data_IF_679079352453
#
_entry.id   IF_679079352453
#
_cell.length_a   1.000
_cell.length_b   1.000
_cell.length_c   1.000
_cell.angle_alpha   90.00
_cell.angle_beta   90.00
_cell.angle_gamma   90.00
#
_symmetry.space_group_name_H-M   'P 1'
#
loop_
_entity.id
_entity.type
_entity.pdbx_description
1 polymer ?
#
# COMPACT_ATOMS: atom_id res chain seq x y z
N UNK A 1 -23.39 7.57 16.55
CA UNK A 1 -22.33 6.19 17.00
C UNK A 1 -22.54 6.77 18.36
N UNK A 2 -22.60 5.28 19.18
CA UNK A 2 -21.55 5.17 20.92
C UNK A 2 -20.17 5.23 21.06
N UNK A 3 -19.62 5.54 21.85
CA UNK A 3 -18.43 5.57 22.00
C UNK A 3 -17.45 4.37 21.92
N UNK A 4 -18.08 3.26 21.72
CA UNK A 4 -17.88 1.99 21.79
C UNK A 4 -17.62 2.18 20.14
N UNK A 5 -19.01 1.76 19.21
CA UNK A 5 -19.11 2.27 18.01
C UNK A 5 -17.63 3.22 17.44
N UNK A 6 -17.76 4.17 18.17
CA UNK A 6 -16.42 5.11 17.53
C UNK A 6 -14.68 4.37 17.62
N UNK A 7 -15.08 4.17 19.15
CA UNK A 7 -13.67 3.39 19.69
C UNK A 7 -12.79 2.34 18.96
N UNK A 8 -14.33 1.64 18.34
CA UNK A 8 -13.50 0.02 17.57
C UNK A 8 -13.31 0.43 15.65
N UNK A 9 -14.11 1.61 15.98
CA UNK A 9 -13.67 2.18 13.95
C UNK A 9 -12.13 2.83 14.11
N UNK A 10 -11.54 3.06 15.40
CA UNK A 10 -9.88 4.00 15.51
C UNK A 10 -8.87 2.47 14.97
N UNK A 11 -8.89 1.17 15.07
CA UNK A 11 -8.43 0.55 15.06
C UNK A 11 -8.46 -0.68 14.10
N UNK A 12 -7.84 -1.56 13.72
CA UNK A 12 -7.92 -2.80 12.74
C UNK A 12 -9.04 -3.67 13.85
N UNK A 13 -9.57 -5.00 13.09
CA UNK A 13 -10.05 -5.99 13.60
C UNK A 13 -9.77 -6.82 13.08
N UNK A 14 -8.36 -7.03 12.02
CA UNK A 14 -7.85 -7.94 11.03
C UNK A 14 -6.67 -7.64 10.82
N UNK A 15 -5.95 -8.14 9.60
CA UNK A 15 -5.05 -7.63 8.81
C UNK A 15 -4.97 -6.92 8.24
N UNK A 16 -6.06 -7.01 7.45
CA UNK A 16 -6.45 -5.98 6.37
C UNK A 16 -8.24 -5.59 6.60
N UNK A 17 -8.42 -5.40 7.71
CA UNK A 17 -9.82 -4.68 7.42
C UNK A 17 -10.01 -3.76 8.92
N UNK A 18 -10.92 -2.81 9.22
CA UNK A 18 -11.45 -2.24 10.51
C UNK A 18 -12.86 -2.18 10.15
N UNK A 19 -13.33 -2.85 11.47
CA UNK A 19 -14.49 -2.84 12.10
C UNK A 19 -15.83 -1.60 11.32
N UNK A 20 -16.96 -1.94 10.67
CA UNK A 20 -17.76 -1.30 10.41
C UNK A 20 -18.81 -0.66 11.75
N UNK A 21 -20.18 -0.14 11.73
CA UNK A 21 -21.27 -0.09 12.41
C UNK A 21 -22.59 -0.55 11.82
N UNK A 22 -22.73 -1.37 11.61
CA UNK A 22 -24.06 -2.74 11.08
C UNK A 22 -25.35 -1.47 11.44
N UNK A 23 -25.57 -1.40 12.48
CA UNK A 23 -26.35 -0.84 12.89
C UNK A 23 -27.36 0.93 12.12
N UNK A 24 -25.78 1.44 11.93
CA UNK A 24 -25.82 1.89 11.21
C UNK A 24 -25.75 2.14 9.37
N UNK A 25 -25.82 1.19 9.56
CA UNK A 25 -25.44 1.13 8.02
C UNK A 25 -24.33 0.77 7.38
N UNK A 26 -22.91 1.02 8.17
CA UNK A 26 -22.10 1.37 7.97
C UNK A 26 -21.37 -0.36 8.16
N UNK A 27 -20.44 -0.55 6.85
CA UNK A 27 -20.07 -2.08 5.94
C UNK A 27 -18.67 -1.93 7.22
N UNK A 28 -17.72 -2.83 7.25
CA UNK A 28 -16.40 -3.28 7.37
C UNK A 28 -15.53 -2.74 6.28
N UNK A 29 -14.60 -2.09 6.02
CA UNK A 29 -13.54 -1.59 5.33
C UNK A 29 -12.16 -2.29 5.06
N UNK A 30 -12.19 -2.56 4.41
CA UNK A 30 -10.99 -3.83 3.80
C UNK A 30 -10.27 -2.98 2.63
N UNK A 31 -8.72 -3.50 3.67
CA UNK A 31 -7.86 -3.19 2.98
C UNK A 31 -6.71 -3.91 1.68
N UNK A 32 -5.71 -4.28 0.91
CA UNK A 32 -5.15 -4.78 0.45
C UNK A 32 -3.26 -4.35 0.07
N UNK A 33 -2.49 -5.03 0.69
CA UNK A 33 -1.57 -4.55 -0.34
C UNK A 33 -1.91 -4.78 -1.86
N UNK A 34 -0.33 -4.04 -2.67
CA UNK A 34 0.56 -3.11 -2.10
C UNK A 34 0.73 -1.87 -3.30
N UNK A 35 1.42 -1.50 -3.46
CA UNK A 35 2.19 -0.56 -4.46
C UNK A 35 2.19 -1.27 -5.98
N UNK A 36 2.40 -2.01 -6.14
CA UNK A 36 2.44 -2.46 -7.17
C UNK A 36 1.54 -4.13 -7.89
N UNK A 37 0.51 -4.20 -6.96
CA UNK A 37 -0.32 -5.27 -7.16
C UNK A 37 -1.74 -5.26 -6.24
N UNK A 38 -2.34 -6.29 -6.35
CA UNK A 38 -3.29 -6.61 -4.69
C UNK A 38 -2.89 -8.10 -4.33
N UNK A 39 -1.99 -8.20 -3.24
CA UNK A 39 -1.72 -9.07 -2.80
C UNK A 39 -2.64 -10.17 -2.63
N UNK A 40 -2.38 -11.75 -2.19
CA UNK A 40 -3.38 -12.49 -2.00
C UNK A 40 -3.55 -12.40 -0.35
N UNK A 41 -4.83 -13.15 -0.38
CA UNK A 41 -5.41 -13.11 0.77
C UNK A 41 -4.23 -13.83 2.21
N UNK A 42 -4.70 -13.31 3.29
CA UNK A 42 -4.17 -13.98 4.40
C UNK A 42 -5.16 -14.27 5.61
N UNK A 43 -5.44 -15.48 6.10
CA UNK A 43 -5.86 -15.36 7.09
C UNK A 43 -6.32 -14.53 7.98
N UNK A 44 -6.90 -14.53 8.59
CA UNK A 44 -8.04 -13.29 9.38
C UNK A 44 -6.56 -12.70 10.08
N UNK A 45 -6.10 -13.47 11.31
CA UNK A 45 -5.22 -12.67 12.56
C UNK A 45 -3.81 -13.10 11.96
N UNK A 46 -3.67 -13.66 11.09
CA UNK A 46 -2.14 -14.66 10.69
C UNK A 46 -1.19 -13.99 9.79
N UNK A 47 0.05 -14.10 9.40
CA UNK A 47 0.36 -13.77 7.82
C UNK A 47 0.50 -14.61 7.11
N UNK A 48 -0.06 -15.86 7.36
CA UNK A 48 -0.29 -16.88 6.55
C UNK A 48 -1.10 -16.67 5.31
N UNK A 49 -1.04 -17.22 4.21
CA UNK A 49 -1.70 -17.50 3.08
C UNK A 49 -3.25 -18.04 3.35
N UNK A 50 -4.41 -17.57 2.94
CA UNK A 50 -5.73 -18.57 3.26
C UNK A 50 -6.08 -19.37 2.40
N UNK A 51 -5.20 -19.23 1.11
CA UNK A 51 -5.20 -20.77 -0.05
C UNK A 51 -6.42 -20.56 -0.56
N UNK A 52 -6.73 -19.91 -0.74
CA UNK A 52 -8.06 -19.59 -1.48
C UNK A 52 -8.05 -19.99 -3.03
N UNK A 53 -8.53 -20.84 -3.47
CA UNK A 53 -8.82 -21.43 -5.05
C UNK A 53 -8.81 -20.39 -5.81
N UNK A 54 -9.38 -19.39 -5.93
CA UNK A 54 -10.01 -18.10 -6.58
C UNK A 54 -9.36 -16.95 -6.12
N UNK A 55 -8.11 -16.42 -6.17
CA UNK A 55 -7.58 -15.55 -5.44
C UNK A 55 -6.25 -15.11 -6.26
N UNK A 56 -6.19 -14.94 -7.14
CA UNK A 56 -5.26 -14.75 -7.92
C UNK A 56 -5.10 -13.52 -8.39
N UNK A 57 -3.78 -12.82 -8.89
CA UNK A 57 -3.51 -11.01 -8.95
C UNK A 57 -2.82 -11.24 -10.29
N UNK A 58 -2.52 -9.97 -10.94
CA UNK A 58 -0.99 -9.42 -11.76
C UNK A 58 -0.09 -9.03 -10.86
N UNK A 59 0.55 -9.87 -11.27
CA UNK A 59 2.07 -9.25 -10.80
C UNK A 59 2.81 -7.74 -11.51
N UNK A 60 2.26 -6.82 -11.20
CA UNK A 60 2.81 -5.64 -11.95
C UNK A 60 4.23 -6.09 -11.70
N UNK A 61 5.19 -5.04 -12.92
CA UNK A 61 6.52 -4.48 -12.25
C UNK A 61 6.98 -3.36 -11.50
N UNK A 62 7.71 -3.51 -10.85
CA UNK A 62 7.73 -2.83 -9.68
C UNK A 62 7.67 -1.39 -9.62
N UNK A 63 7.63 -0.46 -9.19
CA UNK A 63 7.58 1.14 -8.99
C UNK A 63 8.68 1.21 -10.18
N UNK A 64 9.84 1.15 -9.46
CA UNK A 64 10.77 1.71 -9.95
C UNK A 64 10.89 1.34 -11.94
N UNK A 65 10.74 0.34 -12.09
CA UNK A 65 10.40 -0.44 -13.47
C UNK A 65 9.28 0.50 -14.14
N UNK A 66 7.82 0.64 -13.41
CA UNK A 66 7.34 1.90 -13.81
C UNK A 66 7.59 3.44 -14.28
N UNK A 67 8.33 3.57 -13.16
CA UNK A 67 9.27 5.02 -13.04
C UNK A 67 10.25 5.18 -14.05
N UNK A 68 10.78 4.46 -14.29
CA UNK A 68 11.86 4.55 -15.53
C UNK A 68 10.58 4.37 -16.80
N UNK A 69 9.73 4.28 -17.27
CA UNK A 69 9.55 4.79 -18.35
C UNK A 69 8.77 5.92 -18.81
N UNK A 70 9.18 6.94 -17.77
CA UNK A 70 8.61 8.49 -18.02
C UNK A 70 7.24 8.56 -18.12
N UNK A 71 6.42 7.72 -18.46
CA UNK A 71 5.01 7.77 -19.14
C UNK A 71 4.17 7.58 -18.18
N UNK A 72 3.80 8.81 -18.01
CA UNK A 72 2.16 9.47 -17.01
C UNK A 72 1.04 8.60 -17.31
N UNK A 73 1.05 8.60 -18.85
CA UNK A 73 -0.45 8.11 -19.44
C UNK A 73 -0.06 6.34 -18.93
N UNK A 74 1.00 5.71 -18.75
CA UNK A 74 1.17 4.04 -18.57
C UNK A 74 0.91 4.25 -17.15
N UNK A 75 1.27 5.33 -16.29
CA UNK A 75 1.27 4.97 -15.26
C UNK A 75 -0.41 5.08 -14.83
N UNK A 76 -1.46 5.92 -15.39
CA UNK A 76 -3.00 5.76 -15.21
C UNK A 76 -3.50 4.58 -15.34
N UNK A 77 -2.97 3.87 -16.70
CA UNK A 77 -3.12 2.65 -16.98
C UNK A 77 -2.99 1.59 -16.21
N UNK A 78 -1.77 1.74 -15.44
CA UNK A 78 -0.61 0.72 -14.42
C UNK A 78 -2.15 0.90 -13.23
N UNK A 79 -2.05 2.03 -12.65
CA UNK A 79 -3.25 2.41 -11.68
C UNK A 79 -4.55 1.88 -11.72
N UNK A 80 -5.17 2.20 -13.25
CA UNK A 80 -6.52 1.50 -13.46
C UNK A 80 -6.93 0.28 -13.43
N UNK A 81 -5.61 -0.44 -13.68
CA UNK A 81 -5.85 -1.88 -13.94
C UNK A 81 -6.07 -2.62 -12.58
N UNK A 82 -4.96 -1.97 -11.44
CA UNK A 82 -4.79 -2.50 -9.72
C UNK A 82 -6.01 -2.15 -9.29
N UNK A 83 -6.61 -0.86 -9.36
CA UNK A 83 -8.21 0.11 -9.02
C UNK A 83 -9.25 -1.29 -9.25
N UNK A 84 -9.10 -2.07 -10.66
CA UNK A 84 -10.07 -2.69 -11.04
C UNK A 84 -9.63 -4.40 -10.34
N UNK A 85 -8.24 -4.78 -9.89
CA UNK A 85 -8.53 -5.86 -9.82
C UNK A 85 -8.50 -5.85 -8.38
N UNK A 86 -8.87 -4.22 -7.60
CA UNK A 86 -9.19 -4.54 -5.82
C UNK A 86 -10.09 -4.66 -5.93
N UNK A 87 -11.15 -3.42 -6.58
CA UNK A 87 -12.74 -4.05 -6.56
C UNK A 87 -13.18 -5.67 -6.74
N UNK A 88 -12.37 -6.20 -7.86
CA UNK A 88 -12.77 -7.17 -8.13
C UNK A 88 -12.57 -8.46 -6.81
N UNK A 89 -11.64 -8.04 -5.97
CA UNK A 89 -11.50 -8.67 -4.95
C UNK A 89 -12.31 -8.04 -3.32
N UNK A 90 -13.24 -6.97 -3.66
CA UNK A 90 -14.08 -6.58 -2.85
C UNK A 90 -12.98 -5.46 -1.69
N UNK A 91 -11.99 -4.71 -2.35
CA UNK A 91 -11.29 -4.49 -1.09
C UNK A 91 -11.32 -2.79 -1.49
N UNK A 92 -12.06 -2.08 -0.33
CA UNK A 92 -12.09 -0.93 -0.47
C UNK A 92 -11.07 0.11 -0.62
N UNK A 93 -10.03 -0.39 -0.11
CA UNK A 93 -8.40 0.89 0.19
C UNK A 93 -7.20 0.13 -0.45
N UNK A 94 -6.49 0.56 -1.30
CA UNK A 94 -5.17 -0.35 -1.69
C UNK A 94 -4.06 0.78 -1.07
N UNK A 95 -3.43 -0.25 -0.10
CA UNK A 95 -1.89 0.14 0.83
C UNK A 95 -0.98 0.55 -0.22
N UNK A 96 -1.33 1.57 -1.10
CA UNK A 96 0.00 2.18 -2.14
C UNK A 96 -0.46 3.60 -2.69
N UNK A 97 0.08 3.85 -3.45
CA UNK A 97 1.57 3.83 -4.05
C UNK A 97 2.50 3.77 -3.12
N UNK A 98 3.87 3.98 -3.37
CA UNK A 98 4.74 4.18 -2.41
C UNK A 98 5.54 5.43 -2.85
N UNK A 99 6.07 6.88 -2.35
CA UNK A 99 6.32 8.12 -2.77
C UNK A 99 7.64 8.04 -1.81
N UNK A 100 8.01 7.09 -0.66
CA UNK A 100 9.78 7.63 -0.38
C UNK A 100 10.58 7.98 -1.52
N UNK A 101 11.70 8.78 -1.39
CA UNK A 101 12.47 9.43 -2.16
C UNK A 101 13.82 8.09 -1.73
N UNK A 102 14.83 7.92 -2.80
CA UNK A 102 15.62 7.11 -3.04
C UNK A 102 16.57 7.77 -2.37
N UNK A 103 17.29 7.98 -1.09
CA UNK A 103 18.24 8.97 -0.61
C UNK A 103 19.63 8.04 -0.60
N UNK A 104 19.44 6.40 -0.62
CA UNK A 104 20.72 5.70 -0.54
C UNK A 104 20.49 4.49 -2.04
N UNK A 105 20.90 3.92 -2.49
CA UNK A 105 20.79 2.74 -3.32
C UNK A 105 20.45 1.73 -2.44
N UNK A 106 21.07 1.56 -1.22
CA UNK A 106 21.37 0.30 -0.03
C UNK A 106 19.88 0.37 0.55
N UNK A 107 18.75 0.89 0.19
CA UNK A 107 17.74 1.08 1.38
C UNK A 107 16.81 -0.25 0.58
N UNK A 108 16.36 -0.60 1.22
CA UNK A 108 15.78 -2.74 0.60
C UNK A 108 14.27 -2.53 0.52
N UNK A 109 14.10 -1.42 0.32
CA UNK A 109 12.30 -0.74 -0.28
C UNK A 109 12.35 -0.11 -1.37
N UNK A 110 14.04 0.63 -2.28
CA UNK A 110 13.48 1.63 -3.65
C UNK A 110 12.94 0.71 -4.57
N UNK A 111 12.90 -0.71 -4.70
CA UNK A 111 11.93 -1.20 -5.89
C UNK A 111 10.78 -0.79 -5.92
N UNK A 112 10.15 -0.40 -4.54
CA UNK A 112 8.35 -0.05 -4.36
C UNK A 112 8.27 1.74 -4.40
N UNK A 113 9.79 2.01 -4.53
CA UNK A 113 9.17 3.54 -4.82
C UNK A 113 9.27 4.14 -6.63
N UNK A 114 8.97 5.30 -6.68
CA UNK A 114 9.60 5.60 -8.04
C UNK A 114 10.57 6.76 -8.53
N UNK A 115 11.63 6.47 -7.46
CA UNK A 115 13.19 7.52 -7.71
C UNK A 115 13.24 8.38 -6.94
N UNK A 116 14.43 8.84 -6.93
CA UNK A 116 15.29 9.93 -6.56
C UNK A 116 14.82 11.30 -7.09
N UNK A 117 14.15 11.44 -7.61
CA UNK A 117 13.92 12.80 -7.98
C UNK A 117 12.44 13.25 -7.32
N UNK A 118 11.95 14.09 -6.80
CA UNK A 118 10.33 14.07 -6.48
C UNK A 118 9.83 14.49 -7.60
N UNK A 119 10.56 15.38 -8.40
CA UNK A 119 9.43 16.10 -9.77
C UNK A 119 9.13 14.59 -10.17
N UNK A 120 10.20 13.99 -10.97
CA UNK A 120 9.41 12.35 -11.85
C UNK A 120 8.34 11.73 -10.70
N UNK A 121 9.10 11.70 -9.43
CA UNK A 121 8.26 10.66 -8.81
C UNK A 121 6.62 11.24 -8.68
N UNK A 122 6.77 12.35 -8.39
CA UNK A 122 5.32 13.23 -8.45
C UNK A 122 4.63 13.23 -9.92
N UNK A 123 4.93 13.12 -11.07
CA UNK A 123 4.80 13.03 -11.98
C UNK A 123 3.90 11.70 -12.38
N UNK A 124 4.68 11.25 -12.28
CA UNK A 124 4.27 9.54 -11.77
C UNK A 124 3.51 8.99 -11.01
N UNK A 125 3.37 9.36 -9.78
CA UNK A 125 2.22 8.75 -8.61
C UNK A 125 1.01 9.54 -9.34
N UNK A 126 1.19 10.47 -9.43
CA UNK A 126 -0.83 11.25 -9.50
C UNK A 126 -1.12 10.36 -10.49
N UNK A 127 -0.95 10.36 -11.74
CA UNK A 127 -1.27 9.83 -12.71
C UNK A 127 -1.80 7.98 -11.94
N UNK A 128 -1.06 7.48 -11.67
CA UNK A 128 -1.75 5.88 -10.81
C UNK A 128 -2.15 6.38 -9.70
N UNK A 129 -2.32 7.08 -8.90
CA UNK A 129 -3.44 6.89 -8.18
C UNK A 129 -5.07 7.53 -8.51
N UNK A 130 -4.94 8.54 -9.58
CA UNK A 130 -6.12 9.03 -10.27
C UNK A 130 -6.93 7.98 -10.97
N UNK A 131 -5.84 6.28 -11.83
CA UNK A 131 -6.25 5.14 -11.76
C UNK A 131 -6.78 4.58 -11.34
N UNK A 132 -6.33 4.20 -10.03
CA UNK A 132 -6.66 3.08 -8.82
C UNK A 132 -8.29 4.01 -8.38
N UNK A 133 -8.33 5.29 -7.94
CA UNK A 133 -9.29 5.76 -7.56
C UNK A 133 -10.81 6.14 -8.21
N UNK A 134 -10.30 6.02 -10.23
CA UNK A 134 -11.55 6.07 -11.23
C UNK A 134 -12.14 4.59 -11.31
N UNK A 135 -11.88 3.36 -10.04
CA UNK A 135 -12.28 2.12 -9.53
C UNK A 135 -13.19 2.20 -8.50
N UNK A 136 -13.45 3.68 -7.68
CA UNK A 136 -14.02 3.66 -6.72
C UNK A 136 -12.87 3.75 -5.27
N UNK A 137 -11.78 2.53 -5.46
CA UNK A 137 -11.05 2.64 -4.65
C UNK A 137 -9.78 3.23 -4.02
N UNK A 138 -10.21 3.61 -2.57
CA UNK A 138 -9.35 4.51 -2.19
C UNK A 138 -7.46 3.98 -2.37
N UNK A 139 -6.83 5.34 -2.17
CA UNK A 139 -5.19 5.05 -2.22
C UNK A 139 -4.32 5.49 -0.86
N UNK A 140 -3.82 4.27 -0.33
CA UNK A 140 -3.21 4.93 0.96
C UNK A 140 -1.94 5.05 0.57
N UNK A 141 -1.32 6.45 0.03
CA UNK A 141 -0.19 6.76 -0.11
C UNK A 141 1.06 7.06 1.02
N UNK A 142 2.25 6.16 0.99
CA UNK A 142 2.98 5.80 1.98
C UNK A 142 4.57 5.69 1.54
N UNK A 143 5.38 5.85 2.07
CA UNK A 143 5.02 5.82 3.68
C UNK A 143 5.47 7.32 4.11
N UNK A 144 4.38 8.14 5.06
CA UNK A 144 4.88 9.86 4.95
C UNK A 144 5.16 9.85 6.30
N UNK A 145 6.34 10.67 6.81
CA UNK A 145 7.44 10.64 5.61
C UNK A 145 8.64 9.85 5.86
N UNK A 146 9.88 10.40 5.38
CA UNK A 146 11.36 9.67 5.53
C UNK A 146 11.78 8.17 5.70
N UNK A 147 10.69 7.31 5.68
CA UNK A 147 11.11 6.25 5.13
C UNK A 147 12.20 5.81 4.03
N UNK A 148 13.11 5.84 4.36
CA UNK A 148 14.36 5.84 3.30
C UNK A 148 15.54 4.98 3.41
N UNK A 149 15.48 4.25 4.44
CA UNK A 149 16.47 3.06 4.96
C UNK A 149 15.99 1.86 5.68
N UNK A 150 15.70 0.35 5.49
CA UNK A 150 15.55 -0.35 6.24
C UNK A 150 15.76 -0.99 7.30
N UNK A 151 17.19 -0.83 6.98
CA UNK A 151 18.16 -0.82 8.38
C UNK A 151 17.47 0.22 9.34
N UNK A 152 17.40 -0.70 10.69
CA UNK A 152 16.79 -0.06 11.94
C UNK A 152 15.29 1.00 11.61
N UNK A 153 14.28 0.50 10.87
CA UNK A 153 13.23 0.75 10.66
C UNK A 153 12.32 -0.03 11.44
N UNK A 154 12.45 -1.35 11.82
CA UNK A 154 12.46 -1.89 13.65
C UNK A 154 12.80 -2.10 14.37
N UNK A 155 12.44 -1.37 15.38
CA UNK A 155 13.02 -1.20 16.48
C UNK A 155 14.42 -0.52 16.80
N UNK A 156 15.26 0.64 16.85
CA UNK A 156 16.46 0.89 16.70
C UNK A 156 16.53 2.43 17.70
N UNK A 157 15.69 2.62 18.50
CA UNK A 157 15.94 4.33 19.01
C UNK A 157 16.63 3.81 20.23
N UNK A 158 16.64 2.31 20.72
CA UNK A 158 16.71 1.96 22.29
C UNK A 158 18.19 1.17 21.98
N UNK A 159 18.93 0.50 21.54
CA UNK A 159 19.96 -0.25 21.19
C UNK A 159 21.26 0.27 20.54
N UNK A 160 22.05 0.94 21.05
CA UNK A 160 23.43 1.73 20.83
C UNK A 160 24.33 0.59 21.27
N UNK A 161 24.28 -0.26 21.67
CA UNK A 161 25.38 -0.72 21.91
C UNK A 161 26.28 -1.97 21.21
N UNK A 162 25.91 -2.23 19.68
CA UNK A 162 26.88 -2.98 18.93
C UNK A 162 27.58 -1.92 17.61
N UNK A 163 28.31 -0.73 17.98
CA UNK A 163 29.23 -0.59 17.20
C UNK A 163 30.41 0.14 18.12
N UNK A 164 30.82 -0.83 18.34
CA UNK A 164 32.62 -0.63 18.84
C UNK A 164 33.36 -1.18 17.75
N UNK A 165 34.55 -0.26 16.82
CA UNK A 165 35.40 -1.09 16.08
C UNK A 165 35.93 -2.20 15.78
#
# INVERSE_FOLDING_TARGET
>A
MILEEKAVMTHAQSKFSSPGVLRLGIPENWMSDGPHDVREELLWDQWNIAKWTNDSCIAFPALTCLAATWNPELSYIYGSNIGEEARYRNKNVLLGPGVNIYRSPLNGRNFEYMGEDPFGASRMVVPYIKGVQKNGVAVCVKHYALNIMTMRNTNGWWNRENFEL
#
